data_IF_696667585825
#
_entry.id   IF_696667585825
#
_cell.length_a   1.000
_cell.length_b   1.000
_cell.length_c   1.000
_cell.angle_alpha   90.00
_cell.angle_beta   90.00
_cell.angle_gamma   90.00
#
_symmetry.space_group_name_H-M   'P 1'
#
loop_
_entity.id
_entity.type
_entity.pdbx_description
1 polymer ?
#
# COMPACT_ATOMS: atom_id res chain seq x y z
N UNK A 1 59.93 60.51 -10.81
CA UNK A 1 59.23 60.96 -11.17
C UNK A 1 58.26 59.56 -12.35
N UNK A 2 57.73 58.97 -12.38
CA UNK A 2 57.36 58.11 -13.85
C UNK A 2 56.43 56.75 -13.07
N UNK A 3 55.20 56.95 -13.07
CA UNK A 3 54.09 56.37 -12.59
C UNK A 3 53.33 55.29 -13.58
N UNK A 4 54.18 53.82 -13.77
CA UNK A 4 53.33 52.86 -14.72
C UNK A 4 51.98 52.17 -14.10
N UNK A 5 51.52 52.32 -13.93
CA UNK A 5 50.51 52.20 -14.83
C UNK A 5 49.71 50.33 -14.80
N UNK A 6 48.56 50.05 -13.58
CA UNK A 6 47.95 49.26 -13.48
C UNK A 6 47.57 48.74 -14.72
N UNK A 7 47.53 47.42 -15.29
CA UNK A 7 46.45 46.55 -15.96
C UNK A 7 46.37 45.11 -16.02
N UNK A 8 46.49 44.33 -14.99
CA UNK A 8 45.95 42.76 -15.40
C UNK A 8 44.60 42.64 -14.98
N UNK A 9 43.73 43.24 -15.65
CA UNK A 9 42.11 42.98 -15.46
C UNK A 9 41.48 41.62 -16.16
N UNK A 10 41.47 40.80 -15.40
CA UNK A 10 40.30 39.54 -15.47
C UNK A 10 40.05 39.41 -16.93
N UNK A 11 40.69 38.40 -16.93
CA UNK A 11 39.98 37.16 -18.49
C UNK A 11 38.61 36.67 -17.29
N UNK A 12 37.63 37.43 -17.27
CA UNK A 12 36.49 36.56 -17.07
C UNK A 12 36.23 35.87 -18.34
N UNK A 13 36.35 34.46 -18.61
CA UNK A 13 35.22 34.09 -19.63
C UNK A 13 33.63 34.45 -20.05
N UNK A 14 33.92 34.56 -21.02
CA UNK A 14 32.51 35.21 -21.27
C UNK A 14 32.01 33.87 -21.27
N UNK A 15 31.22 33.39 -20.63
CA UNK A 15 30.06 32.09 -20.66
C UNK A 15 29.57 32.52 -21.98
N UNK A 16 29.25 32.07 -23.03
CA UNK A 16 28.41 32.35 -24.40
C UNK A 16 27.23 31.46 -23.91
N UNK A 17 26.43 32.72 -23.44
CA UNK A 17 25.07 32.90 -23.67
C UNK A 17 24.22 32.02 -24.79
N UNK A 18 24.15 31.07 -24.95
CA UNK A 18 23.53 30.23 -26.27
C UNK A 18 22.47 30.47 -25.80
N UNK A 19 21.57 31.17 -26.90
CA UNK A 19 20.04 31.21 -27.14
C UNK A 19 19.56 30.51 -27.04
N UNK A 20 18.26 29.98 -26.48
CA UNK A 20 17.50 28.87 -26.84
C UNK A 20 16.36 29.27 -27.83
N UNK A 21 15.90 27.94 -28.56
CA UNK A 21 15.12 28.64 -30.05
C UNK A 21 13.82 27.91 -29.65
N UNK A 22 12.34 28.86 -29.71
CA UNK A 22 11.34 29.16 -29.88
C UNK A 22 11.24 27.27 -30.19
N UNK A 23 11.59 26.99 -31.19
CA UNK A 23 10.89 25.32 -31.81
C UNK A 23 11.52 24.31 -30.66
N UNK A 24 13.09 24.70 -30.23
CA UNK A 24 13.19 23.53 -29.10
C UNK A 24 12.96 23.63 -27.67
N UNK A 25 12.41 24.83 -26.93
CA UNK A 25 11.40 24.76 -26.12
C UNK A 25 9.92 23.71 -26.93
N UNK A 26 9.84 24.15 -27.63
CA UNK A 26 8.05 23.68 -28.19
C UNK A 26 8.34 22.10 -28.56
N UNK A 27 9.18 21.41 -28.71
CA UNK A 27 9.59 20.10 -29.03
C UNK A 27 9.47 19.27 -27.49
N UNK A 28 10.50 20.03 -26.80
CA UNK A 28 10.70 19.57 -25.28
C UNK A 28 9.23 19.54 -24.69
N UNK A 29 8.64 20.65 -24.22
CA UNK A 29 7.05 20.72 -23.95
C UNK A 29 6.28 19.92 -24.35
N UNK A 30 6.65 19.51 -25.73
CA UNK A 30 5.29 18.70 -26.45
C UNK A 30 5.96 17.05 -26.08
N UNK A 31 6.85 16.58 -25.74
CA UNK A 31 7.78 15.15 -25.47
C UNK A 31 7.49 15.13 -23.38
N UNK A 32 7.41 16.03 -23.11
CA UNK A 32 6.94 16.22 -21.72
C UNK A 32 5.36 15.82 -21.29
N UNK A 33 4.54 16.79 -21.99
CA UNK A 33 3.28 16.67 -22.20
C UNK A 33 2.76 15.30 -22.61
N UNK A 34 3.40 14.25 -23.70
CA UNK A 34 2.85 12.65 -23.87
C UNK A 34 3.25 12.29 -23.20
N UNK A 35 4.77 12.63 -22.47
CA UNK A 35 4.74 11.41 -21.30
C UNK A 35 4.07 11.84 -20.03
N UNK A 36 4.17 12.65 -19.72
CA UNK A 36 3.26 13.12 -18.41
C UNK A 36 1.73 12.67 -18.83
N UNK A 37 1.11 12.85 -19.78
CA UNK A 37 -0.43 11.99 -19.94
C UNK A 37 -0.09 10.44 -20.46
N UNK A 38 0.77 9.58 -20.26
CA UNK A 38 0.90 8.34 -20.48
C UNK A 38 0.86 7.19 -18.69
N UNK A 39 1.61 8.19 -17.91
CA UNK A 39 2.34 7.22 -16.82
C UNK A 39 1.41 7.01 -16.25
N UNK A 40 -0.08 7.28 -16.20
CA UNK A 40 -0.87 7.34 -14.67
C UNK A 40 -1.66 6.48 -15.07
N UNK A 41 -2.40 5.63 -16.11
CA UNK A 41 -3.15 4.80 -16.13
C UNK A 41 -2.83 3.28 -15.90
N UNK A 42 -1.91 2.84 -15.88
CA UNK A 42 -1.11 1.52 -15.60
C UNK A 42 -1.16 1.04 -14.17
N UNK A 43 -0.78 1.70 -13.31
CA UNK A 43 -0.29 1.20 -12.10
C UNK A 43 -1.42 0.90 -10.96
N UNK A 44 -2.73 1.72 -10.98
CA UNK A 44 -3.69 1.74 -10.08
C UNK A 44 -4.21 0.39 -9.76
N UNK A 45 -4.67 -0.16 -10.89
CA UNK A 45 -5.52 -1.56 -11.19
C UNK A 45 -5.04 -2.39 -10.52
N UNK A 46 -3.43 -2.83 -10.41
CA UNK A 46 -2.38 -3.28 -9.66
C UNK A 46 -2.02 -3.15 -8.43
N UNK A 47 -2.55 -1.93 -8.14
CA UNK A 47 -2.34 -1.83 -6.65
C UNK A 47 -3.29 -1.85 -5.71
N UNK A 48 -4.64 -1.88 -6.54
CA UNK A 48 -6.20 -2.58 -5.68
C UNK A 48 -6.15 -3.55 -5.43
N UNK A 49 -5.62 -4.56 -6.66
CA UNK A 49 -5.23 -6.31 -6.50
C UNK A 49 -4.58 -6.82 -5.41
N UNK A 50 -3.35 -6.03 -5.22
CA UNK A 50 -2.48 -6.21 -4.20
C UNK A 50 -3.06 -5.98 -3.15
N UNK A 51 -3.81 -4.91 -2.75
CA UNK A 51 -4.37 -4.76 -1.55
C UNK A 51 -5.34 -5.90 -1.23
N UNK A 52 -6.30 -5.76 -2.05
CA UNK A 52 -7.09 -7.29 -1.82
C UNK A 52 -6.46 -8.57 -1.29
N UNK A 53 -5.18 -8.67 -2.18
CA UNK A 53 -4.06 -10.02 -1.72
C UNK A 53 -3.68 -10.44 -0.74
N UNK A 54 -3.04 -8.74 -0.01
CA UNK A 54 -2.51 -8.74 1.36
C UNK A 54 -3.38 -8.52 2.37
N UNK A 55 -4.83 -7.80 2.27
CA UNK A 55 -5.56 -8.21 3.10
C UNK A 55 -5.84 -9.76 3.09
N UNK A 56 -6.61 -10.56 2.27
CA UNK A 56 -6.46 -11.81 2.13
C UNK A 56 -5.45 -12.94 3.09
N UNK A 57 -4.24 -12.57 2.80
CA UNK A 57 -2.71 -12.81 3.36
C UNK A 57 -2.80 -12.75 5.07
N UNK A 58 -3.64 -11.54 5.23
CA UNK A 58 -3.77 -10.71 6.99
C UNK A 58 -4.24 -11.89 7.06
N UNK A 59 -5.24 -11.95 6.92
CA UNK A 59 -6.30 -12.69 7.35
C UNK A 59 -6.56 -14.10 7.66
N UNK A 60 -5.61 -14.44 6.69
CA UNK A 60 -4.99 -16.38 6.51
C UNK A 60 -3.98 -16.07 7.49
N UNK A 61 -3.37 -15.33 8.38
CA UNK A 61 -2.09 -15.15 8.59
C UNK A 61 -2.79 -14.89 10.39
N UNK A 62 -3.54 -14.07 10.71
CA UNK A 62 -4.45 -14.21 11.94
C UNK A 62 -5.16 -15.23 12.28
N UNK A 63 -5.96 -15.80 11.39
CA UNK A 63 -6.59 -16.74 11.34
C UNK A 63 -5.80 -18.17 12.25
N UNK A 64 -4.44 -18.02 11.41
CA UNK A 64 -3.25 -19.63 11.90
C UNK A 64 -3.13 -19.24 13.10
N UNK A 65 -2.69 -17.91 13.79
CA UNK A 65 -2.69 -17.58 15.21
C UNK A 65 -3.39 -17.84 16.34
N UNK A 66 -4.78 -17.52 15.63
CA UNK A 66 -6.11 -17.96 16.38
C UNK A 66 -6.18 -19.32 16.76
N UNK A 67 -6.59 -20.22 15.58
CA UNK A 67 -5.78 -21.47 15.89
C UNK A 67 -4.86 -22.38 17.07
N UNK A 68 -3.86 -21.88 16.59
CA UNK A 68 -2.34 -21.57 17.60
C UNK A 68 -2.86 -21.50 18.81
N UNK A 69 -3.73 -20.39 19.38
CA UNK A 69 -4.09 -19.79 20.70
C UNK A 69 -5.40 -20.73 21.07
N UNK A 70 -5.75 -21.46 20.23
CA UNK A 70 -7.22 -21.85 20.95
C UNK A 70 -6.43 -23.35 21.37
N UNK A 71 -5.51 -24.34 20.22
CA UNK A 71 -4.71 -25.23 20.34
C UNK A 71 -3.88 -25.39 21.95
N UNK A 72 -3.47 -24.10 22.38
CA UNK A 72 -2.44 -24.22 23.36
C UNK A 72 -3.75 -24.42 24.59
N UNK A 73 -4.51 -24.34 24.60
CA UNK A 73 -5.84 -24.31 25.69
C UNK A 73 -6.01 -23.08 26.23
N UNK A 74 -5.42 -22.06 25.91
CA UNK A 74 -5.27 -20.82 26.34
C UNK A 74 -7.08 -19.57 25.98
N UNK A 75 -7.32 -20.42 25.06
CA UNK A 75 -8.78 -19.98 24.30
C UNK A 75 -10.08 -20.83 24.89
N UNK A 76 -10.72 -21.44 26.15
CA UNK A 76 -11.03 -22.73 26.07
C UNK A 76 -12.51 -21.53 26.37
N UNK A 77 -12.69 -20.61 26.57
CA UNK A 77 -13.81 -19.81 27.31
C UNK A 77 -14.46 -18.97 26.17
N UNK A 78 -13.96 -18.15 24.99
CA UNK A 78 -14.46 -17.94 23.75
C UNK A 78 -13.27 -17.56 22.73
N UNK A 79 -14.16 -16.93 21.69
CA UNK A 79 -13.61 -16.49 20.49
C UNK A 79 -12.50 -15.49 20.35
N UNK A 80 -10.97 -16.09 20.44
CA UNK A 80 -10.56 -14.89 20.62
C UNK A 80 -10.46 -13.57 19.74
N UNK A 81 -10.38 -11.88 20.41
CA UNK A 81 -9.80 -11.12 20.32
C UNK A 81 -8.31 -10.64 19.35
N UNK A 82 -8.28 -9.97 18.36
CA UNK A 82 -7.06 -9.34 17.66
C UNK A 82 -5.94 -8.57 18.94
N UNK A 83 -6.87 -8.32 19.97
CA UNK A 83 -5.68 -7.60 21.60
C UNK A 83 -5.33 -9.17 22.01
N UNK A 84 -6.25 -9.93 22.17
CA UNK A 84 -5.84 -11.38 22.84
C UNK A 84 -4.42 -11.75 22.46
N UNK A 85 -4.84 -11.78 20.72
CA UNK A 85 -3.59 -12.48 20.28
C UNK A 85 -1.99 -11.80 19.99
N UNK A 86 -2.53 -10.59 20.06
CA UNK A 86 -1.04 -9.67 20.71
C UNK A 86 -0.70 -9.75 21.98
N UNK A 87 -1.16 -9.70 23.00
CA UNK A 87 -1.14 -9.95 24.26
C UNK A 87 -0.14 -11.51 24.54
N UNK A 88 -1.02 -12.03 24.02
CA UNK A 88 -0.61 -13.67 23.89
C UNK A 88 0.79 -13.52 22.95
N UNK A 89 1.35 -12.86 22.68
CA UNK A 89 2.30 -13.13 21.79
C UNK A 89 2.01 -13.55 20.35
N UNK A 90 0.88 -14.17 19.89
CA UNK A 90 1.20 -14.86 18.71
C UNK A 90 1.18 -14.14 17.28
N UNK A 91 0.66 -12.66 17.30
CA UNK A 91 0.60 -11.51 16.13
C UNK A 91 1.29 -10.46 16.89
N UNK A 92 2.30 -9.70 15.94
CA UNK A 92 3.06 -8.53 16.32
C UNK A 92 1.46 -7.46 15.85
N UNK A 93 1.59 -6.73 16.69
CA UNK A 93 0.88 -5.17 17.37
C UNK A 93 0.58 -4.38 16.14
N UNK A 94 1.98 -4.87 15.33
CA UNK A 94 2.01 -3.91 13.55
C UNK A 94 0.64 -4.23 12.73
N UNK A 95 0.98 -5.63 12.42
CA UNK A 95 -0.34 -6.78 11.85
C UNK A 95 -1.40 -6.83 12.16
N UNK A 96 -2.56 -5.97 13.04
CA UNK A 96 -3.76 -5.94 13.38
C UNK A 96 -4.85 -5.70 12.21
N UNK A 97 -4.07 -4.38 11.57
CA UNK A 97 -4.94 -4.12 10.97
C UNK A 97 -4.60 -3.71 9.15
N UNK A 98 -5.73 -4.14 8.19
CA UNK A 98 -5.53 -4.54 6.92
C UNK A 98 -5.26 -2.89 5.78
N UNK A 99 -4.88 -3.47 4.90
CA UNK A 99 -4.42 -2.31 4.08
C UNK A 99 -4.71 -1.24 3.75
N UNK A 100 -6.35 -0.66 3.78
CA UNK A 100 -7.16 0.35 4.40
C UNK A 100 -7.21 1.19 5.56
N UNK A 101 -6.12 0.61 6.75
CA UNK A 101 -6.31 0.75 8.48
C UNK A 101 -7.58 0.60 9.22
N UNK A 102 -8.43 -0.53 8.69
CA UNK A 102 -9.26 -1.12 9.60
C UNK A 102 -8.75 -2.70 10.28
N UNK A 103 -8.90 -2.80 11.94
CA UNK A 103 -8.84 -3.87 12.28
C UNK A 103 -9.65 -4.73 11.54
N UNK A 104 -8.63 -6.23 11.28
CA UNK A 104 -9.70 -6.98 11.15
C UNK A 104 -10.18 -7.60 12.10
N UNK A 105 -11.09 -8.39 11.86
CA UNK A 105 -12.69 -9.15 12.19
C UNK A 105 -12.12 -10.49 12.63
N UNK A 106 -12.29 -11.06 13.91
CA UNK A 106 -12.11 -12.70 14.71
C UNK A 106 -14.07 -12.80 14.66
N UNK A 107 -14.07 -14.06 13.55
CA UNK A 107 -15.75 -14.45 14.04
C UNK A 107 -15.41 -15.82 14.17
N UNK A 108 -15.83 -16.18 15.36
CA UNK A 108 -15.45 -18.24 15.51
C UNK A 108 -17.55 -18.50 15.40
N UNK A 109 -17.57 -19.68 14.65
CA UNK A 109 -18.74 -20.14 14.27
C UNK A 109 -18.78 -21.38 15.49
N UNK A 110 -19.89 -21.43 16.45
CA UNK A 110 -19.86 -21.80 17.60
C UNK A 110 -19.91 -23.11 16.80
N UNK A 111 -20.91 -23.85 16.29
CA UNK A 111 -21.66 -24.91 15.35
C UNK A 111 -20.19 -26.23 14.73
N UNK A 112 -19.47 -24.93 14.08
CA UNK A 112 -17.87 -26.14 13.47
C UNK A 112 -17.05 -25.52 14.32
N UNK A 113 -16.97 -24.41 15.03
CA UNK A 113 -15.65 -24.49 15.69
C UNK A 113 -14.79 -23.78 14.81
N UNK A 114 -14.75 -23.34 13.79
CA UNK A 114 -13.85 -22.79 12.77
C UNK A 114 -13.94 -21.31 13.19
N UNK A 115 -12.76 -20.89 12.80
CA UNK A 115 -12.23 -19.33 13.38
C UNK A 115 -12.49 -18.64 11.91
N UNK A 116 -12.75 -17.72 11.08
CA UNK A 116 -13.28 -16.69 10.47
C UNK A 116 -12.21 -15.68 10.66
N UNK A 117 -11.64 -14.80 9.59
CA UNK A 117 -10.90 -13.66 9.70
C UNK A 117 -11.50 -12.22 8.49
N UNK A 118 -12.28 -11.67 8.93
CA UNK A 118 -12.80 -10.65 8.27
C UNK A 118 -11.90 -9.53 8.06
N UNK A 119 -12.03 -9.10 6.92
CA UNK A 119 -11.35 -7.44 6.44
C UNK A 119 -12.70 -6.90 5.72
N UNK A 120 -12.49 -4.87 5.95
CA UNK A 120 -14.01 -4.27 5.84
C UNK A 120 -13.78 -4.04 4.49
N UNK A 121 -12.68 -4.31 3.75
CA UNK A 121 -12.11 -4.01 2.39
C UNK A 121 -12.27 -2.60 1.84
N UNK A 122 -11.91 -1.67 1.20
CA UNK A 122 -11.98 -0.88 0.67
C UNK A 122 -12.72 0.66 1.00
N UNK A 123 -14.44 0.17 1.25
CA UNK A 123 -15.47 0.92 1.77
C UNK A 123 -15.46 1.15 3.01
N UNK A 124 -14.74 0.39 4.32
CA UNK A 124 -14.45 0.27 5.44
C UNK A 124 -15.92 0.03 6.35
N UNK A 125 -16.69 -0.29 5.52
CA UNK A 125 -18.14 -1.15 6.13
C UNK A 125 -17.80 -2.53 6.06
N UNK A 126 -18.74 -2.98 7.02
CA UNK A 126 -18.92 -4.23 7.16
C UNK A 126 -20.09 -4.87 6.65
N UNK A 127 -20.07 -6.06 6.13
CA UNK A 127 -21.07 -7.01 5.58
C UNK A 127 -21.39 -6.31 4.28
N UNK A 128 -20.56 -5.81 3.82
CA UNK A 128 -20.59 -5.60 2.14
C UNK A 128 -19.91 -6.18 1.29
N UNK A 129 -20.24 -6.02 -0.15
CA UNK A 129 -19.65 -6.86 -1.41
C UNK A 129 -18.07 -7.20 -0.97
N UNK A 130 -17.22 -6.02 -0.87
CA UNK A 130 -15.93 -5.48 -0.68
C UNK A 130 -15.24 -6.37 0.25
N UNK A 131 -15.57 -6.56 1.50
CA UNK A 131 -15.31 -8.20 2.91
C UNK A 131 -14.44 -8.93 2.26
N UNK A 132 -13.47 -8.85 2.72
CA UNK A 132 -12.51 -10.17 2.41
C UNK A 132 -12.48 -10.89 3.74
N UNK A 133 -12.57 -12.44 3.47
CA UNK A 133 -12.69 -13.53 4.16
C UNK A 133 -11.93 -14.74 3.75
N UNK A 134 -11.10 -15.04 4.80
CA UNK A 134 -10.37 -15.98 5.00
C UNK A 134 -10.18 -17.00 4.00
N UNK A 135 -11.52 -17.78 3.80
CA UNK A 135 -11.94 -19.07 3.26
C UNK A 135 -12.89 -18.72 1.76
N UNK A 136 -11.74 -17.50 1.04
CA UNK A 136 -12.74 -16.96 0.04
C UNK A 136 -11.78 -17.36 -1.08
N UNK A 137 -12.27 -18.08 -2.23
CA UNK A 137 -11.59 -18.30 -3.64
C UNK A 137 -10.86 -17.22 -4.05
N UNK A 138 -9.71 -17.51 -4.89
CA UNK A 138 -8.94 -16.35 -5.73
C UNK A 138 -9.95 -15.46 -6.85
N UNK A 139 -10.96 -16.42 -7.63
CA UNK A 139 -11.56 -15.98 -8.41
C UNK A 139 -12.76 -14.84 -7.78
N UNK A 140 -13.18 -15.18 -6.42
CA UNK A 140 -13.63 -14.22 -5.87
C UNK A 140 -12.98 -12.99 -5.66
N UNK A 141 -11.96 -12.93 -5.66
CA UNK A 141 -10.94 -12.00 -4.09
C UNK A 141 -10.34 -11.25 -5.76
N UNK A 142 -10.52 -11.61 -7.20
CA UNK A 142 -10.11 -10.57 -8.24
C UNK A 142 -11.49 -10.30 -8.49
N UNK A 143 -12.63 -10.68 -8.21
CA UNK A 143 -13.96 -9.54 -8.59
C UNK A 143 -14.10 -8.19 -7.75
N UNK A 144 -13.30 -8.71 -6.18
CA UNK A 144 -13.27 -7.43 -5.37
C UNK A 144 -12.39 -6.68 -6.12
N UNK A 145 -11.73 -7.01 -6.30
CA UNK A 145 -10.45 -6.09 -7.10
C UNK A 145 -10.22 -5.61 -8.04
N UNK A 146 -11.53 -5.75 -8.74
CA UNK A 146 -11.78 -5.01 -9.98
C UNK A 146 -13.73 -3.90 -9.91
N UNK A 147 -14.01 -4.06 -8.56
CA UNK A 147 -15.61 -3.00 -8.17
C UNK A 147 -14.78 -2.04 -7.64
#
# INVERSE_FOLDING_TARGET
>A
METNRAKNLRRLGRKLSRGVTLVEVLIVVTIMAIIAGGATLVVWPKLKQSRVKSAYTGATVIKSAADQYLQLGSGSEGCPTIQTLVSAKQIDGNKTDDPWGQPYKIKCDEATNDIHVISSGNDRKENTPDDIRDDMKASELNKIAEM
#
